data_IF_439307658956
#
_entry.id   IF_439307658956
#
_cell.length_a   1.000
_cell.length_b   1.000
_cell.length_c   1.000
_cell.angle_alpha   90.00
_cell.angle_beta   90.00
_cell.angle_gamma   90.00
#
_symmetry.space_group_name_H-M   'P 1'
#
loop_
_entity.id
_entity.type
_entity.pdbx_description
1 polymer ?
#
# COMPACT_ATOMS: atom_id res chain seq x y z
N UNK A 1 0.70 31.07 11.73
CA UNK A 1 -0.62 30.01 12.32
C UNK A 1 -0.12 29.55 13.70
N UNK A 2 -0.39 29.43 14.64
CA UNK A 2 -0.82 28.47 15.79
C UNK A 2 -1.07 27.44 15.56
N UNK A 3 -0.05 26.15 14.85
CA UNK A 3 -1.06 24.59 15.63
C UNK A 3 -1.09 24.77 17.18
N UNK A 4 -2.27 24.93 17.36
CA UNK A 4 -2.54 24.52 18.72
C UNK A 4 -2.60 23.02 18.71
N UNK A 5 -1.28 22.45 19.86
CA UNK A 5 -1.53 20.64 19.55
C UNK A 5 -2.89 20.35 19.86
N UNK A 6 -3.79 19.65 19.14
CA UNK A 6 -4.52 18.96 19.70
C UNK A 6 -4.45 17.85 20.64
N UNK A 7 -4.70 18.77 22.22
CA UNK A 7 -4.53 17.55 23.14
C UNK A 7 -5.51 16.34 22.81
N UNK A 8 -4.90 15.16 23.01
CA UNK A 8 -5.40 13.64 23.30
C UNK A 8 -6.71 13.54 23.81
N UNK A 9 -6.55 13.72 24.41
CA UNK A 9 -7.75 13.86 25.93
C UNK A 9 -8.88 14.94 25.36
N UNK A 10 -9.49 15.91 24.42
CA UNK A 10 -10.18 15.97 23.52
C UNK A 10 -10.49 15.40 22.59
N UNK A 11 -9.75 14.93 21.84
CA UNK A 11 -9.93 13.63 20.71
C UNK A 11 -10.85 12.64 21.23
N UNK A 12 -10.13 11.81 22.34
CA UNK A 12 -10.56 10.59 23.04
C UNK A 12 -12.30 11.15 23.43
N UNK A 13 -12.41 12.40 24.23
CA UNK A 13 -13.50 13.01 24.82
C UNK A 13 -14.77 13.15 23.76
N UNK A 14 -14.07 13.83 22.58
CA UNK A 14 -14.63 14.40 21.27
C UNK A 14 -15.80 12.47 20.28
N UNK A 15 -14.52 11.48 20.52
CA UNK A 15 -15.13 10.27 20.49
C UNK A 15 -15.65 9.42 21.57
N UNK A 16 -16.63 9.91 22.14
CA UNK A 16 -16.71 8.93 23.55
C UNK A 16 -16.06 8.27 24.04
N UNK A 17 -14.86 7.88 24.11
CA UNK A 17 -13.73 6.96 24.41
C UNK A 17 -12.50 8.04 25.50
N UNK A 18 -11.66 6.78 26.15
CA UNK A 18 -10.34 7.65 27.01
C UNK A 18 -9.44 7.50 26.25
N UNK A 19 -8.22 8.28 27.04
CA UNK A 19 -7.25 8.63 26.11
C UNK A 19 -6.58 7.39 26.43
N UNK A 20 -6.45 6.42 26.93
CA UNK A 20 -6.03 5.27 27.38
C UNK A 20 -6.33 4.19 26.23
N UNK A 21 -7.89 4.46 26.16
CA UNK A 21 -8.30 3.24 24.73
C UNK A 21 -7.62 4.13 23.72
N UNK A 22 -8.24 5.17 23.62
CA UNK A 22 -7.24 6.17 22.07
C UNK A 22 -6.17 5.43 21.63
N UNK A 23 -5.11 5.65 23.12
CA UNK A 23 -3.85 5.15 22.56
C UNK A 23 -3.71 3.96 22.38
N UNK A 24 -4.25 2.99 22.86
CA UNK A 24 -4.32 1.16 22.84
C UNK A 24 -4.14 1.35 21.36
N UNK A 25 -5.74 1.35 20.91
CA UNK A 25 -6.01 1.30 19.22
C UNK A 25 -5.53 1.63 18.03
N UNK A 26 -4.76 3.39 18.55
CA UNK A 26 -3.07 3.34 17.61
C UNK A 26 -2.14 2.40 17.74
N UNK A 27 -1.82 1.94 18.88
CA UNK A 27 -0.67 1.22 18.99
C UNK A 27 -0.86 0.08 18.17
N UNK A 28 -2.50 -0.87 18.41
CA UNK A 28 -2.80 -1.89 17.61
C UNK A 28 -3.04 -1.80 15.64
N UNK A 29 -3.29 -0.41 15.45
CA UNK A 29 -2.77 -0.15 13.98
C UNK A 29 -1.80 -0.46 13.37
N UNK A 30 -0.34 0.13 14.33
CA UNK A 30 0.71 -0.25 13.32
C UNK A 30 1.13 -1.97 13.49
N UNK A 31 0.68 -2.50 14.10
CA UNK A 31 0.62 -4.00 13.65
C UNK A 31 0.06 -4.67 12.55
N UNK A 32 -0.72 -3.44 11.89
CA UNK A 32 -1.69 -4.22 10.64
C UNK A 32 -1.82 -3.23 9.65
N UNK A 33 -0.84 -2.15 9.80
CA UNK A 33 -0.47 -1.65 8.43
C UNK A 33 0.32 -2.01 7.58
N UNK A 34 0.30 -2.24 6.78
CA UNK A 34 1.62 -2.81 5.57
C UNK A 34 2.23 -1.55 6.04
N UNK A 35 3.87 -2.00 6.24
CA UNK A 35 4.53 -0.71 6.23
C UNK A 35 5.07 -0.18 4.71
N UNK A 36 4.36 1.04 4.46
CA UNK A 36 4.78 1.34 3.69
C UNK A 36 6.00 2.19 3.19
N UNK A 37 7.13 2.18 4.17
CA UNK A 37 8.42 2.68 4.50
C UNK A 37 9.45 1.43 3.54
N UNK A 38 8.82 0.03 3.36
CA UNK A 38 9.51 -1.25 2.63
C UNK A 38 9.83 -0.69 1.29
N UNK A 39 10.99 -0.29 1.37
CA UNK A 39 11.31 -0.29 -0.20
C UNK A 39 11.30 -1.88 -1.27
N UNK A 40 11.38 -3.19 -0.74
CA UNK A 40 11.38 -4.52 -1.43
C UNK A 40 9.91 -4.86 -0.21
N UNK A 41 9.27 -5.73 -1.21
CA UNK A 41 8.10 -6.20 -0.69
C UNK A 41 8.19 -7.92 -1.30
N UNK A 42 7.30 -8.76 -0.15
CA UNK A 42 6.79 -9.81 -0.56
C UNK A 42 6.12 -9.71 -2.12
N UNK A 43 5.34 -11.04 -1.96
CA UNK A 43 4.31 -10.87 -3.80
C UNK A 43 3.35 -11.12 -3.01
N UNK A 44 2.66 -11.42 -1.49
CA UNK A 44 1.65 -11.35 -1.26
C UNK A 44 1.18 -9.46 -0.59
N UNK A 45 2.34 -8.97 0.14
CA UNK A 45 2.14 -7.80 0.62
C UNK A 45 1.94 -6.63 -0.86
N UNK A 46 2.76 -7.07 -2.20
CA UNK A 46 2.47 -6.36 -3.18
C UNK A 46 0.91 -6.50 -3.97
N UNK A 47 0.47 -7.51 -3.58
CA UNK A 47 -1.09 -8.05 -4.12
C UNK A 47 -1.89 -7.65 -3.14
N UNK A 48 -1.48 -7.31 -1.54
CA UNK A 48 -2.03 -6.12 -0.90
C UNK A 48 -2.45 -4.97 -1.58
N UNK A 49 -1.24 -4.36 -1.60
CA UNK A 49 -1.26 -3.32 -2.01
C UNK A 49 -2.00 -2.96 -2.91
N UNK A 50 -1.95 -3.47 -4.19
CA UNK A 50 -2.50 -3.21 -5.54
C UNK A 50 -4.15 -3.91 -5.25
N UNK A 51 -4.32 -4.21 -3.78
CA UNK A 51 -5.52 -5.07 -3.32
C UNK A 51 -6.24 -6.56 -4.65
N UNK A 52 -5.05 -6.76 -5.14
CA UNK A 52 -5.86 -8.17 -6.13
C UNK A 52 -5.48 -9.65 -5.27
N UNK A 53 -6.44 -10.65 -6.39
CA UNK A 53 -6.11 -12.05 -5.20
C UNK A 53 -3.99 -12.15 -5.43
N UNK A 54 -3.83 -12.84 -4.60
CA UNK A 54 -2.27 -13.83 -4.61
C UNK A 54 -1.98 -14.05 -6.15
N UNK A 55 -2.74 -14.81 -6.87
CA UNK A 55 -2.54 -15.42 -8.24
C UNK A 55 -2.09 -14.84 -9.30
N UNK A 56 -3.70 -14.00 -9.37
CA UNK A 56 -2.93 -12.32 -10.21
C UNK A 56 -1.50 -12.03 -10.05
N UNK A 57 -1.45 -11.44 -8.68
CA UNK A 57 -0.31 -11.12 -8.51
C UNK A 57 1.44 -11.78 -9.61
N UNK A 58 1.29 -13.40 -8.60
CA UNK A 58 2.24 -14.61 -9.36
C UNK A 58 1.88 -14.22 -10.90
N UNK A 59 0.74 -14.50 -11.38
CA UNK A 59 0.35 -14.02 -12.47
C UNK A 59 1.40 -13.42 -13.35
N UNK A 60 1.21 -11.72 -12.99
CA UNK A 60 2.13 -10.68 -13.54
C UNK A 60 3.38 -10.74 -12.93
N UNK A 61 3.82 -11.51 -12.10
CA UNK A 61 5.38 -11.30 -11.69
C UNK A 61 6.06 -12.79 -12.71
N UNK A 62 5.16 -13.13 -13.02
CA UNK A 62 5.89 -14.68 -14.24
C UNK A 62 5.47 -14.04 -15.46
N UNK A 63 4.96 -13.25 -15.80
CA UNK A 63 4.80 -12.69 -17.46
C UNK A 63 6.01 -11.87 -17.53
N UNK A 64 6.49 -10.90 -16.12
CA UNK A 64 7.61 -9.98 -16.52
C UNK A 64 6.24 -8.62 -16.30
N UNK A 65 5.18 -8.36 -16.39
CA UNK A 65 4.34 -7.16 -16.03
C UNK A 65 4.72 -6.57 -15.13
N UNK A 66 4.78 -7.20 -13.73
CA UNK A 66 5.68 -6.36 -12.86
C UNK A 66 6.87 -6.77 -12.62
N UNK A 67 7.99 -5.66 -12.44
CA UNK A 67 9.61 -6.73 -12.11
C UNK A 67 9.57 -6.64 -10.63
N UNK A 68 10.62 -7.92 -10.49
CA UNK A 68 10.89 -8.58 -9.41
C UNK A 68 12.26 -9.02 -9.17
N UNK A 69 12.84 -8.63 -8.04
CA UNK A 69 14.10 -8.96 -8.09
C UNK A 69 14.50 -10.04 -6.53
N UNK A 70 15.51 -10.87 -7.00
CA UNK A 70 15.96 -12.44 -6.47
C UNK A 70 17.05 -11.42 -5.25
N UNK A 71 16.86 -11.67 -4.16
CA UNK A 71 17.51 -11.60 -2.68
C UNK A 71 17.55 -13.10 -2.12
N UNK A 72 18.80 -13.57 -2.55
CA UNK A 72 19.12 -15.20 -2.18
C UNK A 72 17.96 -15.96 -2.90
N UNK A 73 17.70 -16.62 -2.10
CA UNK A 73 16.24 -17.06 -2.19
C UNK A 73 15.15 -16.64 -2.05
N UNK A 74 14.87 -15.53 -1.66
CA UNK A 74 13.75 -14.76 -1.61
C UNK A 74 13.21 -13.94 -2.90
N UNK A 75 12.11 -14.34 -3.42
CA UNK A 75 11.23 -13.33 -4.29
C UNK A 75 11.26 -11.98 -3.98
N UNK A 76 11.40 -10.40 -4.32
CA UNK A 76 10.63 -9.62 -3.67
C UNK A 76 10.59 -8.53 -4.72
N UNK A 77 9.41 -7.71 -4.71
CA UNK A 77 9.05 -6.49 -5.39
C UNK A 77 8.98 -5.12 -5.05
N UNK A 78 10.10 -4.76 -5.71
CA UNK A 78 10.33 -3.18 -5.24
C UNK A 78 9.22 -2.43 -5.35
N UNK A 79 8.86 -1.53 -4.05
CA UNK A 79 7.68 -0.83 -4.07
C UNK A 79 6.77 0.36 -5.19
N UNK A 80 8.10 1.01 -5.59
CA UNK A 80 7.88 1.38 -7.17
C UNK A 80 7.83 0.96 -8.21
N UNK A 81 7.58 -0.85 -8.30
CA UNK A 81 7.37 -0.78 -9.27
C UNK A 81 5.63 -1.43 -9.40
N UNK A 82 5.13 -1.07 -8.00
CA UNK A 82 3.78 -1.04 -8.23
C UNK A 82 3.07 0.16 -9.10
N UNK A 83 3.64 1.01 -8.60
CA UNK A 83 3.14 2.76 -9.04
C UNK A 83 3.25 2.43 -10.42
N UNK A 84 4.63 2.12 -10.91
CA UNK A 84 4.67 2.08 -12.77
C UNK A 84 3.75 1.23 -13.58
N UNK A 85 3.94 0.09 -12.76
CA UNK A 85 2.57 -0.54 -13.25
C UNK A 85 1.67 -0.63 -13.49
N UNK A 86 0.88 1.10 -12.44
CA UNK A 86 -0.03 1.14 -12.56
C UNK A 86 -0.63 2.22 -13.45
N UNK A 87 0.56 2.93 -13.33
CA UNK A 87 0.80 4.00 -14.49
C UNK A 87 0.99 3.65 -16.02
N UNK A 88 1.52 2.89 -16.41
CA UNK A 88 1.70 2.15 -17.83
C UNK A 88 0.53 1.88 -18.19
N UNK A 89 -0.44 0.74 -17.01
CA UNK A 89 -1.99 -0.16 -17.57
C UNK A 89 -3.03 1.52 -17.68
N UNK A 90 -2.66 2.59 -16.74
CA UNK A 90 -3.36 3.39 -16.98
C UNK A 90 -3.20 4.14 -18.02
N UNK A 91 -2.12 4.34 -18.84
CA UNK A 91 -1.47 5.36 -20.33
C UNK A 91 -2.04 3.68 -21.64
N UNK A 92 -2.19 2.67 -21.26
CA UNK A 92 -2.46 2.14 -21.78
C UNK A 92 -4.21 1.73 -22.39
N UNK A 93 -4.79 1.82 -21.45
CA UNK A 93 -6.19 1.87 -21.62
C UNK A 93 -6.56 3.48 -22.28
N UNK A 94 -5.67 4.91 -22.12
CA UNK A 94 -6.34 5.50 -22.68
C UNK A 94 -5.84 5.70 -24.17
N UNK A 95 -4.85 5.35 -24.43
CA UNK A 95 -3.65 5.13 -25.65
C UNK A 95 -5.30 4.27 -26.58
N UNK A 96 -5.71 3.23 -26.36
CA UNK A 96 -6.75 2.42 -26.66
C UNK A 96 -7.91 3.03 -26.78
N UNK A 97 -8.85 4.25 -26.00
CA UNK A 97 -9.73 4.69 -25.99
C UNK A 97 -9.66 6.12 -27.00
N UNK A 98 -8.62 6.60 -26.89
CA UNK A 98 -8.08 7.59 -27.86
C UNK A 98 -8.08 6.90 -29.26
N UNK A 99 -7.93 6.00 -29.70
CA UNK A 99 -7.58 5.23 -31.12
C UNK A 99 -8.82 5.03 -31.64
N UNK A 100 -10.29 4.75 -30.56
CA UNK A 100 -11.50 4.56 -30.78
C UNK A 100 -11.78 5.76 -30.99
N UNK A 101 -11.89 6.82 -30.61
CA UNK A 101 -12.75 8.17 -30.49
C UNK A 101 -12.09 9.01 -32.60
#
# INVERSE_FOLDING_TARGET
>A
MSETPLELSRVAHALGTTEHVLLRLIADQDSAAADNTLVALTIEEAARRLSIGRTTMYSLVASGDVPSVTIGRLRRVPAQALDEYLAARVRAVGAAVALAA
#
